data_IF_593693824401
#
_entry.id   IF_593693824401
#
_cell.length_a   1.000
_cell.length_b   1.000
_cell.length_c   1.000
_cell.angle_alpha   90.00
_cell.angle_beta   90.00
_cell.angle_gamma   90.00
#
_symmetry.space_group_name_H-M   'P 1'
#
loop_
_entity.id
_entity.type
_entity.pdbx_description
1 polymer ?
#
# COMPACT_ATOMS: atom_id res chain seq x y z
N UNK A 1 -11.51 20.65 -18.35
CA UNK A 1 -11.00 20.49 -17.73
C UNK A 1 -10.72 18.82 -17.42
N UNK A 2 -9.71 17.90 -17.90
CA UNK A 2 -9.86 16.19 -18.15
C UNK A 2 -10.43 15.59 -16.75
N UNK A 3 -11.56 14.73 -16.27
CA UNK A 3 -12.25 14.38 -15.58
C UNK A 3 -10.65 12.90 -15.00
N UNK A 4 -10.27 12.31 -13.69
CA UNK A 4 -9.66 11.42 -13.89
C UNK A 4 -10.36 10.32 -13.43
N UNK A 5 -9.81 9.21 -14.23
CA UNK A 5 -10.72 8.09 -13.71
C UNK A 5 -10.79 7.89 -11.45
N UNK A 6 -11.78 7.15 -11.28
CA UNK A 6 -11.85 6.51 -10.20
C UNK A 6 -10.20 5.84 -9.64
N UNK A 7 -9.62 6.25 -8.30
CA UNK A 7 -8.29 5.21 -7.85
C UNK A 7 -8.97 3.89 -7.75
N UNK A 8 -7.86 3.08 -8.45
CA UNK A 8 -7.83 1.67 -8.50
C UNK A 8 -7.03 0.89 -7.67
N UNK A 9 -6.88 0.54 -6.67
CA UNK A 9 -5.85 0.05 -5.23
C UNK A 9 -5.88 -1.25 -5.76
N UNK A 10 -6.26 -2.19 -6.90
CA UNK A 10 -6.20 -3.57 -6.73
C UNK A 10 -4.49 -3.60 -7.33
N UNK A 11 -4.07 -3.21 -7.63
CA UNK A 11 -2.50 -3.69 -7.71
C UNK A 11 -1.92 -3.55 -6.70
N UNK A 12 -1.99 -2.35 -6.09
CA UNK A 12 -1.39 -2.21 -4.54
C UNK A 12 -1.78 -3.23 -3.64
N UNK A 13 -2.53 -3.68 -4.18
CA UNK A 13 -3.67 -5.07 -2.96
C UNK A 13 -2.19 -6.60 -3.80
N UNK A 14 -2.49 -7.02 -4.54
CA UNK A 14 -1.85 -7.55 -5.30
C UNK A 14 -0.39 -7.75 -4.98
N UNK A 15 0.62 -6.25 -4.65
CA UNK A 15 2.13 -6.39 -4.11
C UNK A 15 2.50 -6.24 -2.19
N UNK A 16 1.15 -6.58 -1.91
CA UNK A 16 0.81 -6.17 -0.66
C UNK A 16 0.72 -7.53 0.08
N UNK A 17 1.13 -7.82 1.30
CA UNK A 17 0.86 -8.81 1.81
C UNK A 17 0.56 -8.71 3.63
N UNK A 18 0.38 -9.65 4.64
CA UNK A 18 0.58 -9.39 5.94
C UNK A 18 1.53 -8.67 7.11
N UNK A 19 2.39 -8.55 5.75
CA UNK A 19 3.74 -7.94 6.58
C UNK A 19 3.87 -6.51 5.94
N UNK A 20 3.43 -6.29 4.67
CA UNK A 20 3.69 -4.89 3.91
C UNK A 20 3.92 -4.75 2.35
N UNK A 21 3.75 -3.53 2.04
CA UNK A 21 4.42 -3.65 0.38
C UNK A 21 5.65 -4.17 -0.02
N UNK A 22 5.61 -5.40 -0.93
CA UNK A 22 6.85 -5.73 -1.39
C UNK A 22 7.48 -4.71 -2.00
N UNK A 23 8.75 -4.58 -2.54
CA UNK A 23 9.60 -3.63 -3.16
C UNK A 23 9.38 -4.09 -4.50
N UNK A 24 9.00 -3.27 -5.63
CA UNK A 24 9.41 -3.47 -7.04
C UNK A 24 8.69 -5.00 -7.58
N UNK A 25 7.96 -4.13 -9.06
CA UNK A 25 7.29 -5.30 -9.23
C UNK A 25 8.02 -5.93 -10.68
N UNK A 26 7.75 -7.06 -11.27
CA UNK A 26 7.87 -7.51 -12.56
C UNK A 26 6.98 -7.78 -13.39
N UNK A 27 6.89 -7.13 -14.22
CA UNK A 27 5.53 -7.71 -15.18
C UNK A 27 4.09 -7.81 -14.59
N UNK A 28 3.90 -6.55 -13.32
CA UNK A 28 2.50 -6.59 -12.37
C UNK A 28 2.87 -7.65 -11.25
N UNK A 29 3.56 -8.25 -11.35
CA UNK A 29 3.79 -9.66 -10.57
C UNK A 29 4.60 -9.31 -9.51
N UNK A 30 4.18 -8.99 -8.08
CA UNK A 30 5.67 -8.90 -6.78
C UNK A 30 7.54 -9.49 -6.97
N UNK A 31 8.04 -8.67 -6.75
CA UNK A 31 9.47 -9.58 -6.88
C UNK A 31 9.90 -9.66 -5.44
N UNK A 32 9.31 -10.67 -5.00
CA UNK A 32 9.80 -11.15 -3.57
C UNK A 32 11.25 -11.28 -3.59
N UNK A 33 12.07 -11.00 -4.04
CA UNK A 33 13.48 -11.18 -3.83
C UNK A 33 13.81 -9.98 -3.34
N UNK A 34 13.17 -9.10 -2.86
CA UNK A 34 13.65 -7.95 -2.72
C UNK A 34 13.26 -6.94 -1.25
N UNK A 35 11.85 -8.24 -0.87
CA UNK A 35 11.68 -7.87 0.15
C UNK A 35 11.01 -6.41 0.64
N UNK A 36 10.93 -5.69 1.78
CA UNK A 36 9.78 -4.38 1.83
C UNK A 36 11.26 -3.21 2.41
N UNK A 37 10.86 -2.20 2.02
CA UNK A 37 11.14 -1.08 2.55
C UNK A 37 10.43 0.04 3.40
N UNK A 38 10.74 1.15 4.25
CA UNK A 38 10.32 1.61 4.88
C UNK A 38 9.72 2.95 4.11
N UNK A 39 10.55 2.97 3.31
CA UNK A 39 9.84 4.12 2.41
C UNK A 39 8.54 4.12 1.69
N UNK A 40 8.85 2.86 1.13
CA UNK A 40 7.33 2.13 -0.10
C UNK A 40 6.58 2.11 1.04
N UNK A 41 6.35 1.40 2.29
CA UNK A 41 5.74 1.29 3.20
C UNK A 41 4.87 2.72 3.52
N UNK A 42 5.65 3.83 4.04
CA UNK A 42 4.95 4.75 4.63
C UNK A 42 4.35 5.55 3.25
N UNK A 43 4.83 5.25 1.80
CA UNK A 43 4.07 5.96 0.79
C UNK A 43 2.82 5.10 0.71
N UNK A 44 2.83 3.86 1.18
CA UNK A 44 1.12 3.06 1.02
C UNK A 44 0.46 3.46 1.81
N UNK A 45 1.03 3.66 2.99
CA UNK A 45 0.38 4.64 4.46
C UNK A 45 -0.56 5.30 3.66
N UNK A 46 0.14 6.29 3.33
CA UNK A 46 -0.79 7.82 2.76
C UNK A 46 -1.39 7.79 1.93
N UNK A 47 -1.37 6.73 1.19
CA UNK A 47 -2.12 6.40 -0.27
C UNK A 47 -3.94 5.78 0.71
N UNK A 48 -3.53 4.80 1.10
CA UNK A 48 -4.21 3.89 1.84
C UNK A 48 -5.17 4.69 2.81
N UNK A 49 -4.55 5.79 3.65
CA UNK A 49 -5.09 6.60 4.35
C UNK A 49 -6.17 7.63 3.53
N UNK A 50 -5.43 8.02 2.86
CA UNK A 50 -6.29 9.15 1.70
C UNK A 50 -7.58 8.75 1.04
N UNK A 51 -7.26 7.42 0.78
CA UNK A 51 -8.36 6.92 -0.08
C UNK A 51 -9.40 6.10 1.11
N UNK A 52 -9.38 5.93 2.45
CA UNK A 52 -10.14 5.41 3.06
C UNK A 52 -10.95 6.79 3.20
N UNK A 53 -10.69 8.14 3.99
CA UNK A 53 -10.64 9.23 4.13
C UNK A 53 -12.05 9.70 2.57
N UNK A 54 -11.98 9.42 1.46
CA UNK A 54 -12.78 9.44 -0.03
C UNK A 54 -13.51 8.83 0.15
N UNK A 55 -13.77 7.06 0.80
CA UNK A 55 -14.39 5.97 0.37
C UNK A 55 -15.25 5.54 1.94
N UNK A 56 -14.68 5.81 2.92
CA UNK A 56 -15.07 4.88 4.32
C UNK A 56 -15.03 3.26 3.56
N UNK A 57 -13.96 2.82 3.00
CA UNK A 57 -14.20 1.33 2.55
C UNK A 57 -13.02 0.87 3.54
N UNK A 58 -13.41 -0.23 4.40
CA UNK A 58 -12.75 -1.08 5.07
C UNK A 58 -11.59 -1.61 4.80
N UNK A 59 -11.62 -1.57 3.58
CA UNK A 59 -10.19 -2.57 3.35
C UNK A 59 -9.29 -1.97 2.80
N UNK A 60 -9.52 -0.32 2.67
CA UNK A 60 -8.74 0.60 2.62
C UNK A 60 -7.88 1.17 3.97
N UNK A 61 -8.22 1.05 5.23
CA UNK A 61 -8.65 1.08 6.41
C UNK A 61 -7.28 -0.08 6.56
N UNK A 62 -7.65 -1.65 6.44
CA UNK A 62 -7.35 -2.64 6.72
C UNK A 62 -5.79 -2.46 6.12
N UNK A 63 -5.47 -2.13 4.54
CA UNK A 63 -4.37 -1.72 4.08
C UNK A 63 -3.49 -0.39 5.53
N UNK A 64 -4.37 0.60 5.45
CA UNK A 64 -3.21 1.86 6.39
C UNK A 64 -2.58 0.88 7.32
N UNK A 65 -3.79 -0.39 8.37
CA UNK A 65 -3.10 -1.00 9.30
C UNK A 65 -1.51 -1.57 9.82
N UNK A 66 -2.17 -2.50 7.86
CA UNK A 66 -0.79 -3.29 7.67
C UNK A 66 0.46 -2.64 7.46
N UNK A 67 0.54 -1.09 7.12
CA UNK A 67 1.49 -0.55 6.61
C UNK A 67 1.98 0.32 7.96
N UNK A 68 1.11 0.56 8.28
CA UNK A 68 1.66 1.65 10.11
C UNK A 68 2.18 0.45 10.95
N UNK A 69 1.81 -1.00 10.99
CA UNK A 69 2.55 -1.94 11.72
C UNK A 69 3.83 -2.22 11.50
N UNK A 70 4.19 -2.11 10.03
CA UNK A 70 5.58 -2.23 9.47
C UNK A 70 6.46 -1.08 10.22
N UNK A 71 5.79 -0.04 9.76
CA UNK A 71 6.64 1.22 9.78
C UNK A 71 7.27 1.24 11.43
N UNK A 72 6.43 1.11 11.89
CA UNK A 72 6.36 1.14 13.66
C UNK A 72 7.33 -0.09 14.28
N UNK A 73 7.38 -1.44 13.25
CA UNK A 73 8.12 -2.23 13.39
C UNK A 73 9.20 -1.69 13.00
N UNK A 74 9.96 -1.01 11.77
CA UNK A 74 11.03 -0.82 11.13
C UNK A 74 11.51 0.48 12.04
N UNK A 75 10.74 1.20 12.35
CA UNK A 75 11.27 2.53 13.68
C UNK A 75 11.48 2.08 14.77
N UNK A 76 11.02 1.00 15.75
CA UNK A 76 11.87 0.45 17.06
C UNK A 76 13.04 0.09 16.93
#
# INVERSE_FOLDING_TARGET
>A
MMQLPSVDLSYLRSITDCTGIIQHGVHGVPNRKLGYTTDDNCRALIVAAKQYERTGDRADLDLALTYLSFVHYAES
#
